data_IF_396416010208
#
_entry.id   IF_396416010208
#
_cell.length_a   1.000
_cell.length_b   1.000
_cell.length_c   1.000
_cell.angle_alpha   90.00
_cell.angle_beta   90.00
_cell.angle_gamma   90.00
#
_symmetry.space_group_name_H-M   'P 1'
#
loop_
_entity.id
_entity.type
_entity.pdbx_description
1 polymer ?
#
# COMPACT_ATOMS: atom_id res chain seq x y z
N UNK A 1 -7.39 -8.81 16.35
CA UNK A 1 -8.25 -8.92 14.63
C UNK A 1 -7.81 -10.23 14.18
N UNK A 2 -8.88 -11.29 14.32
CA UNK A 2 -9.03 -12.64 13.47
C UNK A 2 -9.11 -12.19 11.83
N UNK A 3 -9.51 -11.45 11.72
CA UNK A 3 -9.61 -11.42 10.02
C UNK A 3 -8.21 -12.02 9.56
N UNK A 4 -7.66 -10.70 9.56
CA UNK A 4 -6.14 -10.23 9.19
C UNK A 4 -5.07 -11.68 9.50
N UNK A 5 -5.30 -11.98 10.63
CA UNK A 5 -4.38 -13.60 10.84
C UNK A 5 -4.60 -14.30 10.32
N UNK A 6 -6.00 -14.51 10.02
CA UNK A 6 -6.69 -15.70 9.50
C UNK A 6 -6.11 -15.57 7.21
N UNK A 7 -6.22 -14.48 7.31
CA UNK A 7 -5.46 -14.16 5.84
C UNK A 7 -4.16 -14.31 5.84
N UNK A 8 -3.77 -14.02 6.82
CA UNK A 8 -2.50 -14.27 6.65
C UNK A 8 -1.51 -15.71 6.75
N UNK A 9 -2.45 -16.44 8.08
CA UNK A 9 -2.05 -18.30 7.31
C UNK A 9 -2.22 -18.54 6.36
N UNK A 10 -3.15 -18.22 5.42
CA UNK A 10 -3.31 -18.68 3.91
C UNK A 10 -2.73 -18.50 3.44
N UNK A 11 -2.20 -16.76 3.52
CA UNK A 11 -1.17 -16.49 2.74
C UNK A 11 0.58 -15.64 3.07
N UNK A 12 1.19 -16.11 3.38
CA UNK A 12 2.28 -16.31 4.67
C UNK A 12 2.99 -15.67 3.23
N UNK A 13 3.10 -15.57 2.60
CA UNK A 13 4.06 -14.75 1.35
C UNK A 13 3.45 -13.43 1.67
N UNK A 14 2.47 -13.02 1.83
CA UNK A 14 1.83 -11.67 1.63
C UNK A 14 2.80 -10.25 2.56
N UNK A 15 2.61 -9.22 2.05
CA UNK A 15 3.23 -8.27 2.61
C UNK A 15 2.52 -7.23 4.25
N UNK A 16 2.43 -6.29 4.57
CA UNK A 16 1.73 -5.91 5.54
C UNK A 16 0.71 -5.14 4.67
N UNK A 17 0.93 -4.39 4.05
CA UNK A 17 0.43 -3.96 3.05
C UNK A 17 -1.02 -4.41 2.50
N UNK A 18 -0.39 -5.31 1.50
CA UNK A 18 -1.39 -6.59 0.77
C UNK A 18 -2.62 -7.55 2.18
N UNK A 19 -1.73 -7.72 2.92
CA UNK A 19 -2.67 -8.30 3.74
C UNK A 19 -3.96 -7.20 4.21
N UNK A 20 -3.45 -6.12 4.66
CA UNK A 20 -4.72 -5.13 5.17
C UNK A 20 -5.55 -4.67 3.76
N UNK A 21 -4.95 -4.36 2.64
CA UNK A 21 -5.53 -4.83 1.60
C UNK A 21 -6.73 -5.59 1.49
N UNK A 22 -6.35 -6.85 1.01
CA UNK A 22 -7.52 -8.31 1.53
C UNK A 22 -8.26 -8.01 2.77
N UNK A 23 -7.89 -7.46 3.28
CA UNK A 23 -9.09 -7.29 4.46
C UNK A 23 -10.04 -6.15 4.40
N UNK A 24 -9.51 -5.21 4.37
CA UNK A 24 -10.41 -4.06 4.76
C UNK A 24 -11.48 -3.86 2.78
N UNK A 25 -10.97 -5.28 1.84
CA UNK A 25 -11.65 -5.54 0.98
C UNK A 25 -13.15 -6.14 1.33
N UNK A 26 -12.98 -7.08 2.77
CA UNK A 26 -13.98 -7.70 2.96
C UNK A 26 -14.58 -6.98 4.00
N UNK A 27 -14.14 -5.94 4.60
CA UNK A 27 -15.07 -4.65 5.23
C UNK A 27 -16.24 -4.20 4.71
N UNK A 28 -17.23 -3.84 4.98
CA UNK A 28 -18.89 -3.50 4.90
C UNK A 28 -18.54 -2.32 6.27
N UNK A 29 -19.40 -1.04 5.62
CA UNK A 29 -19.59 -0.11 6.58
C UNK A 29 -18.56 1.29 6.61
N UNK A 30 -18.93 1.96 7.67
CA UNK A 30 -17.42 2.85 7.44
C UNK A 30 -16.32 2.83 9.07
N UNK A 31 -15.39 3.21 8.61
CA UNK A 31 -13.80 2.79 9.41
C UNK A 31 -12.96 3.49 9.00
N UNK A 32 -11.99 3.93 10.00
CA UNK A 32 -10.85 4.75 9.98
C UNK A 32 -9.60 3.79 11.25
N UNK A 33 -8.96 3.23 10.16
CA UNK A 33 -7.95 2.07 10.96
C UNK A 33 -6.83 2.18 10.69
N UNK A 34 -5.71 2.05 11.51
CA UNK A 34 -4.53 1.87 11.79
C UNK A 34 -3.87 0.33 12.18
N UNK A 35 -3.06 0.04 11.51
CA UNK A 35 -2.49 -1.48 12.03
C UNK A 35 -1.25 -1.05 12.19
N UNK A 36 -1.00 -1.68 13.35
CA UNK A 36 0.66 -2.37 14.06
C UNK A 36 0.66 -3.80 14.06
N UNK A 37 1.74 -4.59 13.41
CA UNK A 37 1.84 -5.56 13.91
C UNK A 37 3.86 -6.03 14.44
N UNK A 38 3.61 -6.95 15.25
CA UNK A 38 4.72 -7.63 15.74
C UNK A 38 5.70 -8.27 14.62
N UNK A 39 4.85 -8.87 13.61
CA UNK A 39 5.50 -9.75 12.36
C UNK A 39 5.82 -8.42 11.37
N UNK A 40 5.03 -6.98 11.54
CA UNK A 40 5.88 -6.10 10.43
C UNK A 40 6.36 -5.18 11.59
N UNK A 41 7.80 -5.03 12.17
CA UNK A 41 8.12 -3.95 12.59
C UNK A 41 8.53 -2.84 11.90
N UNK A 42 8.85 -2.15 12.44
CA UNK A 42 8.58 -0.42 11.55
C UNK A 42 7.91 -0.32 10.78
N UNK A 43 6.41 -1.43 10.69
CA UNK A 43 5.81 -0.74 9.32
C UNK A 43 4.32 -0.14 10.27
N UNK A 44 4.11 0.82 9.55
CA UNK A 44 2.23 1.18 9.79
C UNK A 44 1.50 1.28 8.85
N UNK A 45 0.46 0.77 8.49
CA UNK A 45 -0.98 0.80 7.45
C UNK A 45 -2.06 1.37 8.26
N UNK A 46 -2.84 2.52 7.20
CA UNK A 46 -3.56 3.10 7.82
C UNK A 46 -4.70 3.26 6.59
N UNK A 47 -5.71 3.65 6.71
CA UNK A 47 -7.07 3.06 5.77
C UNK A 47 -7.95 3.83 5.99
N UNK A 48 -9.05 4.31 5.19
CA UNK A 48 -10.13 4.81 5.69
C UNK A 48 -11.48 4.66 4.68
N UNK A 49 -12.42 4.30 5.20
CA UNK A 49 -13.63 4.43 4.00
C UNK A 49 -14.47 5.26 5.13
N UNK A 50 -15.70 6.50 4.75
CA UNK A 50 -16.51 7.40 5.02
C UNK A 50 -16.43 7.22 6.63
N UNK A 51 -15.09 7.65 7.28
CA UNK A 51 -15.04 8.12 8.71
C UNK A 51 -13.33 8.83 8.32
N UNK A 52 -13.14 9.81 9.30
CA UNK A 52 -11.93 10.91 8.85
C UNK A 52 -11.05 10.00 9.50
N UNK A 53 -9.85 10.32 8.27
CA UNK A 53 -8.24 9.61 8.98
C UNK A 53 -7.64 11.20 7.72
N UNK A 54 -6.70 11.25 8.47
CA UNK A 54 -5.14 12.21 8.14
C UNK A 54 -3.77 11.80 8.95
N UNK A 55 -3.23 12.51 8.06
CA UNK A 55 -1.71 12.24 8.80
C UNK A 55 -0.69 13.04 8.61
N UNK A 56 -0.38 14.01 9.97
CA UNK A 56 0.25 15.18 9.79
C UNK A 56 1.79 14.34 9.55
N UNK A 57 2.71 15.79 8.99
CA UNK A 57 3.74 15.07 8.73
C UNK A 57 5.06 16.32 9.58
N UNK A 58 5.66 15.75 10.18
CA UNK A 58 7.20 16.97 10.48
C UNK A 58 8.30 16.06 10.27
N UNK A 59 9.22 17.18 10.03
CA UNK A 59 10.24 16.74 9.85
C UNK A 59 11.10 18.01 9.51
N UNK A 60 12.78 17.76 10.52
CA UNK A 60 13.50 18.58 10.59
C UNK A 60 14.26 19.36 8.90
N UNK A 61 14.11 19.20 7.34
CA UNK A 61 13.65 19.24 6.69
C UNK A 61 12.82 19.09 6.21
N UNK A 62 13.04 19.89 4.94
CA UNK A 62 11.62 20.78 3.88
C UNK A 62 11.80 19.43 3.01
N UNK A 63 10.23 18.79 3.09
CA UNK A 63 9.98 17.91 2.38
C UNK A 63 10.35 18.07 0.95
N UNK A 64 10.35 17.17 -0.03
CA UNK A 64 10.27 17.44 -1.29
C UNK A 64 9.51 17.74 -2.10
N UNK A 65 8.39 17.30 -1.52
CA UNK A 65 7.43 17.40 -2.51
C UNK A 65 5.64 18.32 -1.62
N UNK A 66 4.71 19.24 -2.08
CA UNK A 66 3.27 19.07 -1.17
C UNK A 66 2.72 18.65 -1.65
N UNK A 67 2.58 18.05 -2.73
CA UNK A 67 1.90 16.55 -3.03
C UNK A 67 2.27 15.17 -3.44
N UNK A 68 1.44 14.35 -3.04
CA UNK A 68 1.49 13.15 -2.63
C UNK A 68 0.73 12.08 -3.61
N UNK A 69 2.04 11.48 -4.68
CA UNK A 69 1.16 11.00 -5.53
C UNK A 69 0.52 9.57 -5.04
N UNK A 70 -0.84 9.07 -5.32
CA UNK A 70 -1.55 8.52 -5.28
C UNK A 70 -1.31 6.64 -5.87
N UNK A 71 -0.56 6.06 -5.29
CA UNK A 71 -0.34 4.78 -6.24
C UNK A 71 -1.34 3.73 -6.28
N UNK A 72 -1.64 3.50 -7.71
CA UNK A 72 -2.89 2.56 -7.28
C UNK A 72 -2.48 0.77 -7.27
N UNK A 73 -3.08 -0.02 -6.61
CA UNK A 73 -2.84 -1.25 -6.02
C UNK A 73 -3.49 -1.95 -6.61
N UNK A 74 -3.30 -1.88 -8.32
CA UNK A 74 -3.79 -3.54 -9.34
C UNK A 74 -3.79 -4.64 -8.33
N UNK A 75 -5.17 -4.94 -7.94
CA UNK A 75 -5.37 -6.62 -7.03
C UNK A 75 -4.49 -7.49 -7.81
N UNK A 76 -5.10 -7.15 -9.21
CA UNK A 76 -4.64 -8.42 -10.35
C UNK A 76 -3.37 -8.71 -10.41
N UNK A 77 -2.73 -7.75 -10.26
CA UNK A 77 -1.29 -8.16 -10.02
C UNK A 77 -0.97 -9.06 -9.07
N UNK A 78 -1.27 -8.43 -7.82
CA UNK A 78 -0.93 -9.26 -6.34
C UNK A 78 -1.31 -10.84 -6.29
N UNK A 79 -2.58 -11.12 -6.55
CA UNK A 79 -2.56 -12.15 -7.07
C UNK A 79 -2.07 -12.96 -8.40
N UNK A 80 -1.51 -12.24 -9.09
CA UNK A 80 -1.02 -13.12 -10.59
C UNK A 80 0.26 -13.35 -9.95
N UNK A 81 1.01 -12.45 -9.45
CA UNK A 81 2.57 -12.52 -9.58
C UNK A 81 2.79 -13.75 -8.18
N UNK A 82 2.02 -14.47 -7.71
CA UNK A 82 2.17 -15.66 -7.21
C UNK A 82 0.75 -16.85 -7.49
N UNK A 83 0.31 -16.71 -8.87
CA UNK A 83 -0.24 -18.03 -9.42
C UNK A 83 0.64 -17.76 -10.33
N UNK A 84 2.53 -18.44 -10.02
CA UNK A 84 3.29 -19.22 -10.88
C UNK A 84 3.97 -20.58 -10.27
N UNK A 85 3.59 -21.32 -10.79
CA UNK A 85 4.20 -22.78 -10.85
C UNK A 85 3.40 -23.65 -9.84
N UNK A 86 2.53 -24.17 -10.38
CA UNK A 86 1.61 -25.45 -10.20
C UNK A 86 0.89 -25.75 -11.48
N UNK A 87 1.67 -26.99 -11.76
CA UNK A 87 1.07 -27.47 -13.08
C UNK A 87 -0.15 -28.83 -13.23
N UNK A 88 -1.39 -28.63 -13.50
CA UNK A 88 -1.91 -29.69 -13.74
C UNK A 88 -3.36 -29.41 -14.37
N UNK A 89 -3.77 -29.74 -15.78
CA UNK A 89 -4.99 -29.35 -16.36
C UNK A 89 -6.12 -29.92 -15.70
N UNK A 90 -6.79 -28.44 -16.91
CA UNK A 90 -8.10 -29.14 -17.82
C UNK A 90 -9.08 -27.69 -18.17
N UNK A 91 -9.35 -28.05 -19.34
CA UNK A 91 -9.84 -27.31 -20.63
C UNK A 91 -10.53 -26.44 -20.40
N UNK A 92 -11.34 -25.22 -21.69
CA UNK A 92 -11.64 -24.44 -21.19
C UNK A 92 -13.10 -24.40 -21.94
N UNK A 93 -13.89 -23.17 -21.93
CA UNK A 93 -15.05 -22.71 -22.28
C UNK A 93 -14.56 -20.79 -22.93
N UNK A 94 -14.40 -20.25 -23.68
CA UNK A 94 -15.11 -19.56 -24.44
C UNK A 94 -15.75 -18.10 -23.94
N UNK A 95 -14.61 -17.47 -23.46
CA UNK A 95 -14.61 -15.99 -24.01
C UNK A 95 -13.27 -15.23 -23.79
N UNK A 96 -12.15 -16.04 -24.01
CA UNK A 96 -11.26 -15.44 -24.62
C UNK A 96 -11.37 -14.74 -26.10
N UNK A 97 -11.87 -13.93 -26.28
CA UNK A 97 -11.61 -12.78 -27.21
C UNK A 97 -12.04 -11.47 -26.80
N UNK A 98 -10.57 -10.27 -26.58
CA UNK A 98 -10.89 -9.19 -27.01
C UNK A 98 -9.77 -8.74 -26.55
N UNK A 99 -8.11 -9.32 -27.14
CA UNK A 99 -7.50 -8.48 -27.49
C UNK A 99 -6.28 -7.61 -26.20
N UNK A 100 -5.19 -8.29 -25.46
CA UNK A 100 -3.78 -8.60 -26.36
C UNK A 100 -3.17 -6.86 -26.94
N UNK A 101 -2.16 -7.24 -26.03
CA UNK A 101 -1.15 -6.31 -26.81
C UNK A 101 0.10 -6.67 -25.94
N UNK A 102 1.03 -7.81 -26.60
CA UNK A 102 2.43 -8.70 -26.29
C UNK A 102 3.15 -8.02 -26.99
N UNK A 103 4.01 -7.45 -26.23
CA UNK A 103 5.73 -8.05 -26.65
C UNK A 103 6.37 -7.73 -25.57
N UNK A 104 6.57 -8.72 -25.32
CA UNK A 104 7.78 -9.74 -25.75
C UNK A 104 9.03 -9.50 -24.84
N UNK A 105 9.35 -10.62 -23.79
CA UNK A 105 11.21 -10.84 -23.55
C UNK A 105 10.90 -12.36 -22.73
N UNK A 106 11.70 -12.97 -23.58
CA UNK A 106 11.97 -14.25 -23.57
C UNK A 106 13.08 -14.34 -21.92
N UNK A 107 12.99 -15.26 -21.48
CA UNK A 107 14.55 -16.13 -20.54
C UNK A 107 14.79 -16.16 -19.01
N UNK A 108 15.01 -16.78 -18.52
CA UNK A 108 15.51 -17.36 -17.32
C UNK A 108 15.35 -17.27 -15.92
N UNK A 109 15.53 -17.87 -14.83
CA UNK A 109 15.35 -18.20 -13.69
C UNK A 109 16.41 -17.53 -12.49
N UNK A 110 15.92 -16.34 -12.70
CA UNK A 110 17.30 -15.70 -11.63
C UNK A 110 16.24 -14.90 -10.92
N UNK A 111 17.44 -15.24 -9.67
CA UNK A 111 17.67 -14.35 -8.48
C UNK A 111 16.44 -13.22 -7.61
N UNK A 112 15.73 -13.15 -6.70
CA UNK A 112 15.07 -11.99 -5.67
C UNK A 112 15.83 -11.22 -5.89
N UNK A 113 15.34 -10.31 -6.92
CA UNK A 113 16.12 -9.08 -7.30
C UNK A 113 15.05 -7.91 -6.52
N UNK A 114 16.30 -7.64 -5.48
CA UNK A 114 15.89 -6.18 -4.50
C UNK A 114 15.26 -5.09 -5.33
N UNK A 115 15.19 -4.63 -6.21
CA UNK A 115 14.99 -3.52 -7.75
C UNK A 115 13.74 -3.60 -7.96
N UNK A 116 12.64 -4.08 -7.53
CA UNK A 116 11.17 -3.55 -7.57
C UNK A 116 10.79 -2.54 -6.84
N UNK A 117 12.44 -1.60 -7.15
CA UNK A 117 12.11 -0.37 -6.56
C UNK A 117 11.85 0.79 -7.92
N UNK A 118 11.51 0.36 -8.29
CA UNK A 118 11.42 1.29 -10.17
C UNK A 118 10.50 2.02 -10.36
N UNK A 119 11.08 3.42 -10.15
CA UNK A 119 10.29 4.26 -9.73
C UNK A 119 9.49 5.57 -10.66
N UNK A 120 8.27 4.71 -9.91
CA UNK A 120 6.94 5.04 -10.25
C UNK A 120 6.25 5.85 -8.45
N UNK A 121 7.26 5.80 -7.56
CA UNK A 121 6.80 5.53 -6.21
C UNK A 121 7.04 6.94 -5.78
N UNK A 122 6.30 8.65 -6.41
CA UNK A 122 6.76 9.41 -5.37
C UNK A 122 6.74 9.54 -4.06
N UNK A 123 7.31 8.26 -3.44
CA UNK A 123 7.31 8.52 -2.13
C UNK A 123 7.78 10.07 -1.15
N UNK A 124 7.00 10.61 0.01
CA UNK A 124 7.45 12.00 0.32
C UNK A 124 8.80 11.73 1.02
N UNK A 125 9.78 12.17 0.65
CA UNK A 125 10.92 11.81 0.74
C UNK A 125 11.42 13.29 1.16
N UNK A 126 11.95 13.91 2.04
CA UNK A 126 12.75 15.39 2.01
C UNK A 126 14.02 15.23 1.35
N UNK A 127 14.07 16.62 0.68
CA UNK A 127 15.02 17.36 0.13
C UNK A 127 16.46 16.74 -0.02
N UNK A 128 16.98 16.51 1.12
CA UNK A 128 18.53 16.40 1.46
C UNK A 128 18.78 14.58 2.12
N UNK A 129 18.37 13.64 1.16
CA UNK A 129 18.82 11.75 1.13
C UNK A 129 20.08 11.84 1.17
N UNK A 130 21.27 12.48 2.06
CA UNK A 130 22.75 12.50 1.85
C UNK A 130 23.12 12.62 3.58
N UNK A 131 21.94 13.02 4.52
CA UNK A 131 21.48 12.88 5.89
C UNK A 131 20.79 11.85 6.46
N UNK A 132 20.95 11.53 7.41
CA UNK A 132 19.93 11.20 8.16
C UNK A 132 18.83 11.82 8.93
N UNK A 133 17.44 11.20 7.71
CA UNK A 133 15.99 11.92 7.88
C UNK A 133 15.60 11.50 8.93
N UNK A 134 15.08 12.15 9.24
CA UNK A 134 13.80 12.29 10.93
C UNK A 134 12.54 12.66 10.36
N UNK A 135 11.72 12.01 10.74
CA UNK A 135 10.23 12.63 10.11
C UNK A 135 9.64 11.79 11.68
N UNK A 136 8.36 12.50 12.04
CA UNK A 136 7.57 11.96 12.85
C UNK A 136 6.05 12.04 11.58
N UNK A 137 5.65 11.06 12.18
CA UNK A 137 4.29 10.84 11.35
C UNK A 137 3.32 10.62 12.10
N UNK A 138 2.16 11.64 12.15
CA UNK A 138 0.90 11.58 13.23
C UNK A 138 -0.89 10.77 12.53
N UNK A 139 -1.12 10.32 12.92
CA UNK A 139 -2.42 9.30 12.44
C UNK A 139 -2.97 9.82 13.85
N UNK A 140 -4.26 10.90 12.65
CA UNK A 140 -5.61 10.77 13.78
C UNK A 140 -6.85 11.18 12.80
N UNK A 141 -7.88 10.81 13.54
CA UNK A 141 -9.09 11.08 12.48
C UNK A 141 -9.96 12.92 12.69
N UNK A 142 -9.38 13.62 13.74
CA UNK A 142 -9.33 15.16 13.59
C UNK A 142 -8.35 15.68 13.72
N UNK A 143 -7.73 16.76 13.18
CA UNK A 143 -6.85 17.85 12.93
C UNK A 143 -6.63 18.45 14.62
N UNK A 144 -7.35 18.78 15.20
CA UNK A 144 -6.98 19.21 16.86
C UNK A 144 -5.57 18.63 17.61
N UNK A 145 -6.05 17.05 17.09
CA UNK A 145 -4.98 15.94 17.42
C UNK A 145 -3.58 16.77 17.20
N UNK A 146 -3.21 17.05 15.75
CA UNK A 146 -1.92 17.02 15.44
C UNK A 146 -1.41 18.53 15.77
N UNK A 147 -2.66 19.84 15.13
CA UNK A 147 -1.87 20.94 15.17
C UNK A 147 -0.95 21.50 15.88
N UNK A 148 -0.89 20.90 17.29
CA UNK A 148 0.08 20.83 18.57
C UNK A 148 1.60 20.87 17.99
N UNK A 149 1.68 19.65 17.25
CA UNK A 149 2.32 18.77 16.54
C UNK A 149 3.25 19.41 15.34
N UNK A 150 2.40 19.93 14.25
CA UNK A 150 2.54 20.36 12.95
C UNK A 150 1.27 20.74 12.03
N UNK A 151 1.49 21.48 11.25
CA UNK A 151 0.51 22.31 10.38
C UNK A 151 -0.05 21.62 8.65
N UNK A 152 1.72 20.79 8.34
CA UNK A 152 1.64 19.85 7.36
C UNK A 152 0.65 18.58 7.36
N UNK A 153 -0.42 18.63 7.10
CA UNK A 153 -1.34 17.51 6.98
C UNK A 153 -1.79 17.02 5.93
N UNK A 154 -1.58 15.34 5.82
CA UNK A 154 -2.30 14.57 4.36
C UNK A 154 -4.20 14.47 5.02
N UNK A 155 -4.99 14.84 4.30
CA UNK A 155 -5.91 13.89 4.22
C UNK A 155 -6.67 12.50 3.54
N UNK A 156 -6.28 11.96 3.96
CA UNK A 156 -6.79 10.48 3.26
C UNK A 156 -8.37 10.33 2.97
N UNK A 157 -8.37 10.31 1.08
CA UNK A 157 -9.70 9.89 1.04
C UNK A 157 -10.39 8.34 1.48
N UNK A 158 -11.29 8.12 1.06
CA UNK A 158 -12.27 6.41 0.73
C UNK A 158 -11.16 5.51 -0.06
N UNK A 159 -10.78 4.82 0.74
CA UNK A 159 -9.70 3.64 0.21
C UNK A 159 -8.62 3.98 -0.68
N UNK A 160 -7.73 4.93 0.49
CA UNK A 160 -6.55 5.33 0.81
C UNK A 160 -6.32 4.70 1.60
N UNK A 161 -5.00 3.95 1.25
CA UNK A 161 -3.96 2.77 2.43
C UNK A 161 -2.89 3.49 2.24
N UNK A 162 -2.45 4.25 3.25
CA UNK A 162 -1.14 4.94 3.58
C UNK A 162 -0.42 3.87 4.68
N UNK A 163 1.12 3.90 4.17
CA UNK A 163 2.22 2.91 4.15
C UNK A 163 3.21 3.87 4.56
N UNK A 164 3.67 3.33 5.97
CA UNK A 164 5.04 3.86 6.50
C UNK A 164 6.18 2.85 6.73
N UNK A 165 6.66 2.33 5.63
CA UNK A 165 7.89 1.35 5.77
C UNK A 165 9.07 2.08 5.64
N UNK A 166 9.92 2.09 6.85
CA UNK A 166 11.08 2.12 7.26
C UNK A 166 11.53 3.66 6.94
N UNK A 167 10.31 4.42 7.86
CA UNK A 167 10.18 6.21 7.77
C UNK A 167 9.83 7.01 6.72
N UNK A 168 9.55 5.82 5.72
CA UNK A 168 9.06 6.15 4.59
C UNK A 168 6.93 6.56 4.46
N UNK A 169 6.84 7.21 4.30
CA UNK A 169 5.19 7.28 3.73
C UNK A 169 5.06 7.14 2.18
N UNK A 170 4.07 6.71 2.08
CA UNK A 170 3.58 6.28 0.15
C UNK A 170 1.86 6.03 0.48
N UNK A 171 1.30 6.43 -0.24
CA UNK A 171 -0.22 6.66 -0.23
C UNK A 171 -0.34 5.39 -1.22
N UNK A 172 -1.30 4.36 -1.64
CA UNK A 172 -1.80 3.44 -2.26
C UNK A 172 -3.37 4.04 -2.24
N UNK A 173 -4.35 3.39 -3.24
CA UNK A 173 -5.90 3.57 -3.80
C UNK A 173 -5.97 1.87 -4.11
N UNK A 174 -7.36 1.54 -3.69
CA UNK A 174 -7.84 0.08 -3.49
C UNK A 174 -8.74 0.46 -4.79
N UNK A 175 -9.22 -0.42 -5.90
CA UNK A 175 -10.09 0.02 -7.18
C UNK A 175 -10.99 -1.25 -6.22
N UNK A 176 -12.55 -0.82 -6.39
CA UNK A 176 -13.61 -1.77 -5.84
C UNK A 176 -13.98 -2.13 -7.41
N UNK A 177 -14.65 -3.28 -7.04
CA UNK A 177 -15.63 -3.78 -8.78
C UNK A 177 -16.89 -3.30 -9.04
N UNK A 178 -17.56 -2.18 -7.92
CA UNK A 178 -18.78 -1.40 -7.85
C UNK A 178 -18.49 0.03 -8.32
N UNK A 179 -17.38 0.61 -8.66
CA UNK A 179 -16.93 2.01 -9.58
C UNK A 179 -16.51 1.18 -10.46
#
# INVERSE_FOLDING_TARGET
AKLIHHIHERYPNFGFRQLVETTIQQLEGAFALAFKSRLFPNQLVATRRGSPLLVGIKSASRLSTDHVTVNFSNARNVLSSYCGEESFCDSPTASEVFNMSLASATASPARFDKNVFREGARSIRPFDAAKHFEAEYFFASDASAIIEHTKQVLFLEDDDVAVVDNGLLSIHRIKRHDD
#
